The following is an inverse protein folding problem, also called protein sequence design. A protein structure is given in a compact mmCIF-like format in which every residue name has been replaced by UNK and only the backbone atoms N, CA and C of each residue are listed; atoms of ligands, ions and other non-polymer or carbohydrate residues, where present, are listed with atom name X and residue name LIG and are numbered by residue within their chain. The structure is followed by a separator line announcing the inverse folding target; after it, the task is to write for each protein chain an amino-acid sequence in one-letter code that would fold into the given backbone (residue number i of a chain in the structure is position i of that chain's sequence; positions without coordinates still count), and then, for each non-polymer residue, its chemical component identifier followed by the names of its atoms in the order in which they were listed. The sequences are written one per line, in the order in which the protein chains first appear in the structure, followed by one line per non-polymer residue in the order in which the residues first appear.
data_IF_690576203220
#
_entry.id   IF_690576203220
#
_cell.length_a   1.000
_cell.length_b   1.000
_cell.length_c   1.000
_cell.angle_alpha   90.00
_cell.angle_beta   90.00
_cell.angle_gamma   90.00
#
_symmetry.space_group_name_H-M   'P 1'
#
loop_
_entity.id
_entity.type
_entity.pdbx_description
1 polymer ?
#
# COMPACT_ATOMS: atom_id res chain seq x y z
N UNK A 1 -40.04 56.27 13.86
CA UNK A 1 -38.84 55.79 12.60
C UNK A 1 -37.94 54.72 12.98
N UNK A 2 -38.50 53.49 13.87
CA UNK A 2 -38.74 52.68 13.24
C UNK A 2 -37.38 51.52 12.32
N UNK A 3 -36.36 51.08 13.41
CA UNK A 3 -35.55 49.99 13.00
C UNK A 3 -34.95 50.01 11.53
N UNK A 4 -33.64 49.81 11.26
CA UNK A 4 -33.50 48.72 10.78
C UNK A 4 -31.44 49.23 10.74
N UNK A 5 -31.22 49.38 12.22
CA UNK A 5 -29.72 49.19 12.36
C UNK A 5 -29.18 47.58 11.36
N UNK A 6 -28.92 47.04 10.12
CA UNK A 6 -28.08 46.00 9.43
C UNK A 6 -27.06 46.22 9.83
N UNK A 7 -26.73 45.27 10.97
CA UNK A 7 -25.35 45.00 11.43
C UNK A 7 -25.33 43.88 10.43
N UNK A 8 -24.56 43.93 9.16
CA UNK A 8 -23.78 43.35 8.35
C UNK A 8 -22.67 42.28 9.25
N UNK A 9 -23.33 41.01 10.05
CA UNK A 9 -22.18 40.44 10.39
C UNK A 9 -21.28 39.74 9.68
N UNK A 10 -20.47 40.03 8.95
CA UNK A 10 -19.35 39.45 8.03
C UNK A 10 -18.82 38.37 8.55
N UNK A 11 -19.51 37.06 8.50
CA UNK A 11 -18.88 35.75 8.76
C UNK A 11 -17.53 36.04 7.86
N UNK A 12 -16.73 36.73 8.33
CA UNK A 12 -15.44 35.84 7.92
C UNK A 12 -15.21 34.22 7.96
N UNK A 13 -16.04 33.87 6.69
CA UNK A 13 -15.83 32.16 6.22
C UNK A 13 -13.62 32.11 6.16
N UNK A 14 -13.10 32.58 7.51
CA UNK A 14 -11.74 31.82 7.25
C UNK A 14 -12.39 30.21 6.64
N UNK A 15 -12.13 30.89 5.37
CA UNK A 15 -12.11 29.55 4.57
C UNK A 15 -10.35 29.17 5.31
N UNK A 16 -10.26 28.06 5.91
CA UNK A 16 -9.23 27.14 6.65
C UNK A 16 -9.24 26.69 5.62
N UNK A 17 -8.40 27.17 4.64
CA UNK A 17 -7.84 26.65 3.48
C UNK A 17 -6.65 24.99 4.44
N UNK A 18 -7.64 23.74 4.59
CA UNK A 18 -6.63 22.27 4.88
C UNK A 18 -6.16 22.31 4.01
N UNK A 19 -4.57 22.68 4.54
CA UNK A 19 -3.39 22.89 4.30
C UNK A 19 -3.03 21.16 4.48
N UNK A 20 -3.68 20.11 3.78
CA UNK A 20 -3.17 18.81 3.92
C UNK A 20 -2.04 18.24 4.04
N UNK A 21 -1.32 17.61 4.99
CA UNK A 21 0.50 17.62 5.16
C UNK A 21 0.41 15.90 4.39
N UNK A 22 1.99 16.03 3.91
CA UNK A 22 2.21 14.68 3.21
C UNK A 22 3.37 14.30 4.48
N UNK A 23 3.31 14.84 5.34
CA UNK A 23 4.65 14.11 6.66
C UNK A 23 3.34 14.10 7.78
N UNK A 24 4.20 13.34 8.38
CA UNK A 24 3.94 12.65 10.02
C UNK A 24 5.10 13.18 10.42
N UNK A 25 5.03 13.55 12.38
CA UNK A 25 6.00 14.07 12.80
C UNK A 25 5.86 13.77 14.31
N UNK A 26 6.78 13.53 15.40
CA UNK A 26 6.23 13.30 16.77
C UNK A 26 5.45 14.77 17.37
N UNK A 27 5.00 15.97 16.69
CA UNK A 27 4.60 16.92 17.24
C UNK A 27 2.97 17.09 16.15
N UNK A 28 2.65 16.29 14.81
CA UNK A 28 1.70 16.35 14.22
C UNK A 28 1.86 14.36 14.12
N UNK A 29 1.03 14.13 14.84
CA UNK A 29 0.15 12.50 14.31
C UNK A 29 -1.16 13.02 13.73
N UNK A 30 -1.36 11.75 13.11
CA UNK A 30 -2.44 11.33 12.29
C UNK A 30 -3.45 10.58 13.40
N UNK A 31 -4.69 11.32 13.93
CA UNK A 31 -5.33 10.57 14.54
C UNK A 31 -6.76 10.10 13.73
N UNK A 32 -7.69 9.20 14.28
CA UNK A 32 -9.14 8.87 12.95
C UNK A 32 -9.89 10.12 12.89
N UNK A 33 -10.37 10.00 11.67
CA UNK A 33 -10.78 11.14 10.83
C UNK A 33 -9.66 12.54 10.26
N UNK A 34 -8.89 12.34 10.41
CA UNK A 34 -7.56 12.34 9.80
C UNK A 34 -6.96 12.14 8.71
N UNK A 35 -6.67 12.86 7.62
CA UNK A 35 -5.77 12.33 6.59
C UNK A 35 -4.18 12.92 6.37
N UNK A 36 -3.51 11.82 5.73
CA UNK A 36 -2.49 12.25 5.49
C UNK A 36 -2.46 12.36 3.58
N UNK A 37 -1.76 13.48 3.23
CA UNK A 37 -2.39 13.27 1.56
C UNK A 37 -0.93 13.66 0.87
N UNK A 38 -0.85 13.11 -0.15
CA UNK A 38 0.35 13.05 -1.06
C UNK A 38 0.28 14.14 -1.24
N UNK A 39 1.83 14.51 -2.12
CA UNK A 39 1.88 16.20 -2.68
C UNK A 39 0.48 16.24 -3.57
N UNK A 40 0.92 15.60 -5.01
CA UNK A 40 -0.19 15.30 -6.26
C UNK A 40 -1.20 14.83 -5.77
N UNK A 41 -1.71 14.68 -4.37
CA UNK A 41 -3.07 14.27 -4.24
C UNK A 41 -3.74 12.91 -4.61
N UNK A 42 -2.58 12.18 -5.19
CA UNK A 42 -3.24 11.17 -5.81
C UNK A 42 -3.46 9.84 -4.41
N UNK A 43 -2.86 9.83 -3.70
CA UNK A 43 -3.21 8.83 -2.67
C UNK A 43 -3.61 9.45 -1.01
N UNK A 44 -4.14 8.69 -0.17
CA UNK A 44 -4.09 9.44 1.02
C UNK A 44 -3.76 8.20 1.42
N UNK A 45 -3.46 8.74 3.32
CA UNK A 45 -3.73 7.46 4.27
C UNK A 45 -4.01 8.51 5.20
N UNK A 46 -4.75 6.94 6.24
CA UNK A 46 -5.55 7.40 7.06
C UNK A 46 -6.34 6.48 7.63
N UNK A 47 -7.10 5.99 8.74
CA UNK A 47 -8.14 5.58 9.83
C UNK A 47 -9.56 4.87 8.54
N UNK A 48 -9.58 3.84 8.26
CA UNK A 48 -10.63 3.06 7.45
C UNK A 48 -11.31 1.73 7.86
N UNK A 49 -12.68 2.06 7.58
CA UNK A 49 -13.71 0.74 7.71
C UNK A 49 -13.92 -0.21 6.86
N UNK A 50 -13.27 -1.36 6.82
CA UNK A 50 -13.20 -2.12 5.17
C UNK A 50 -15.34 -2.83 4.98
N UNK A 51 -15.89 -2.73 4.59
CA UNK A 51 -17.17 -3.21 4.01
C UNK A 51 -18.24 -3.39 5.26
N UNK A 52 -18.39 -4.17 5.62
CA UNK A 52 -19.34 -4.37 6.97
C UNK A 52 -18.34 -4.63 8.38
N UNK A 53 -17.34 -4.33 7.87
CA UNK A 53 -16.67 -4.66 9.42
C UNK A 53 -16.77 -3.35 10.75
N UNK A 54 -16.96 -3.65 11.74
CA UNK A 54 -16.93 -2.55 12.80
C UNK A 54 -15.50 -2.36 13.15
N UNK A 55 -14.05 -3.09 12.64
CA UNK A 55 -12.93 -2.60 12.88
C UNK A 55 -12.11 -1.70 12.23
N UNK A 56 -11.24 -0.84 12.93
CA UNK A 56 -10.49 0.50 12.20
C UNK A 56 -9.34 -0.03 12.17
N UNK A 57 -8.97 0.47 10.79
CA UNK A 57 -7.10 0.20 10.26
C UNK A 57 -6.94 1.10 9.77
N UNK A 58 -5.43 1.26 9.67
CA UNK A 58 -4.78 2.51 9.17
C UNK A 58 -4.48 1.74 7.35
N UNK A 59 -4.68 2.77 6.27
CA UNK A 59 -4.63 2.14 5.57
C UNK A 59 -4.03 3.55 4.08
N UNK A 60 -3.95 3.31 3.14
CA UNK A 60 -3.48 3.85 1.67
C UNK A 60 -4.16 3.65 0.85
N UNK A 61 -4.97 4.35 0.24
CA UNK A 61 -5.82 4.64 -1.02
C UNK A 61 -5.60 5.63 -2.50
N UNK A 62 -5.93 5.14 -3.06
CA UNK A 62 -5.97 6.23 -4.35
C UNK A 62 -6.93 7.70 -4.10
N UNK A 63 -6.69 8.50 -3.45
CA UNK A 63 -7.91 10.00 -2.99
C UNK A 63 -8.24 9.86 -4.04
N UNK A 64 -7.83 10.28 -5.25
CA UNK A 64 -8.45 10.67 -6.62
C UNK A 64 -9.69 10.46 -7.07
N UNK A 65 -10.32 8.82 -6.41
CA UNK A 65 -10.91 7.69 -6.91
C UNK A 65 -12.29 8.45 -6.05
N UNK A 66 -13.24 7.98 -6.59
CA UNK A 66 -14.67 8.16 -5.82
C UNK A 66 -15.07 6.44 -5.02
N UNK A 67 -14.32 5.71 -5.57
CA UNK A 67 -14.61 4.61 -4.39
C UNK A 67 -13.36 4.37 -3.85
N UNK A 68 -13.35 4.40 -2.25
CA UNK A 68 -12.14 4.10 -1.41
C UNK A 68 -11.71 2.82 -2.15
N UNK A 69 -10.51 2.81 -3.03
CA UNK A 69 -9.76 1.60 -3.34
C UNK A 69 -8.58 1.50 -2.10
N UNK A 70 -8.36 0.77 -1.06
CA UNK A 70 -7.13 0.17 -0.22
C UNK A 70 -6.33 -0.01 -1.51
N UNK A 71 -5.06 -0.08 -0.62
CA UNK A 71 -3.85 -0.61 -1.60
C UNK A 71 -2.55 -1.11 -0.87
N UNK A 72 -2.67 -0.64 0.72
CA UNK A 72 -2.12 -1.00 2.07
C UNK A 72 -2.47 -1.06 2.90
N UNK A 73 -2.40 -1.70 3.95
CA UNK A 73 -3.02 -1.89 5.81
C UNK A 73 -1.68 -2.07 6.34
N UNK A 74 -1.27 -1.23 7.45
CA UNK A 74 -0.30 -1.21 8.46
C UNK A 74 -1.23 -2.86 9.04
N UNK A 75 -1.71 -2.32 10.12
CA UNK A 75 -2.38 -3.02 11.22
C UNK A 75 -3.22 -4.37 10.83
N UNK A 76 -3.10 -4.90 9.43
CA UNK A 76 -4.29 -5.83 8.84
C UNK A 76 -4.26 -7.04 10.18
N UNK A 77 -3.33 -7.79 10.92
CA UNK A 77 -3.48 -8.38 11.92
C UNK A 77 -3.81 -8.20 13.35
N UNK A 78 -3.99 -6.84 13.67
CA UNK A 78 -4.31 -6.08 14.56
C UNK A 78 -5.01 -4.77 14.30
N UNK A 79 -6.50 -5.38 14.89
CA UNK A 79 -7.79 -3.79 14.48
C UNK A 79 -7.72 -3.51 15.42
N UNK A 80 -8.24 -1.98 15.56
CA UNK A 80 -8.89 -1.34 16.60
C UNK A 80 -10.44 -1.27 16.76
N UNK A 81 -10.55 -1.65 17.70
CA UNK A 81 -12.49 -1.84 17.65
C UNK A 81 -13.22 -0.58 18.24
N UNK A 82 -12.49 0.82 18.40
CA UNK A 82 -12.81 1.88 18.17
C UNK A 82 -12.23 3.29 17.68
N UNK A 83 -12.28 4.49 17.59
CA UNK A 83 -11.46 5.58 16.91
C UNK A 83 -10.80 6.14 17.55
N UNK A 84 -10.01 5.72 18.80
CA UNK A 84 -8.95 6.25 19.79
C UNK A 84 -7.85 6.24 19.12
N UNK A 85 -7.29 5.85 17.98
CA UNK A 85 -5.89 5.13 16.60
C UNK A 85 -5.43 6.72 17.21
N UNK A 86 -4.34 6.31 17.33
CA UNK A 86 -3.13 7.32 16.49
C UNK A 86 -2.04 7.10 16.38
N UNK A 87 -0.95 7.69 15.09
CA UNK A 87 -0.41 7.18 13.91
C UNK A 87 0.61 8.48 14.44
N UNK A 88 1.75 7.90 14.98
CA UNK A 88 2.46 8.81 15.49
C UNK A 88 4.44 8.43 14.96
N UNK A 89 5.43 9.08 14.87
CA UNK A 89 6.84 9.58 15.30
C UNK A 89 6.85 8.96 16.74
N UNK A 90 7.37 7.65 17.22
CA UNK A 90 7.66 7.52 18.81
C UNK A 90 8.98 8.46 19.20
N UNK A 91 9.80 8.02 20.49
CA UNK A 91 10.85 8.37 20.58
C UNK A 91 12.31 8.04 20.02
N UNK A 92 11.58 6.65 19.62
CA UNK A 92 13.13 5.96 19.09
C UNK A 92 12.89 6.12 17.55
N UNK A 93 11.91 6.98 16.83
CA UNK A 93 12.15 7.72 15.58
C UNK A 93 11.41 6.27 14.34
N UNK A 94 10.46 5.30 15.26
CA UNK A 94 9.63 4.39 14.74
C UNK A 94 8.07 5.15 14.48
N UNK A 95 7.70 4.34 13.23
CA UNK A 95 6.06 4.82 12.98
C UNK A 95 5.31 4.01 13.99
N UNK A 96 4.43 4.26 14.77
CA UNK A 96 4.01 3.68 15.98
C UNK A 96 2.36 3.90 15.60
N UNK A 97 1.54 2.75 16.25
CA UNK A 97 0.19 2.92 16.39
C UNK A 97 -0.26 2.39 17.23
N UNK A 98 -0.87 3.64 18.49
CA UNK A 98 -1.12 3.31 19.44
C UNK A 98 -3.02 3.54 19.79
N UNK A 99 -3.64 2.74 20.96
CA UNK A 99 -4.84 2.91 20.97
C UNK A 99 -5.12 3.18 22.62
N UNK A 100 -5.88 3.61 22.94
CA UNK A 100 -6.74 3.93 24.20
C UNK A 100 -5.12 4.26 25.40
N UNK A 101 -4.36 5.30 25.25
CA UNK A 101 -3.36 5.35 26.32
C UNK A 101 -2.50 4.01 26.81
N UNK A 102 -2.42 2.91 25.29
CA UNK A 102 -1.49 1.72 25.66
C UNK A 102 -0.22 2.05 25.92
N UNK A 103 0.81 1.93 26.40
CA UNK A 103 2.06 1.52 26.41
C UNK A 103 2.91 0.95 25.38
N UNK A 104 1.72 0.04 25.51
CA UNK A 104 2.64 -0.91 24.03
C UNK A 104 1.89 -0.84 22.33
N UNK A 105 2.13 -0.11 21.33
CA UNK A 105 1.80 0.12 20.28
C UNK A 105 0.77 -1.31 19.43
N UNK A 106 -0.01 -1.09 19.03
CA UNK A 106 -0.56 -2.24 18.66
C UNK A 106 0.05 -2.91 16.94
N UNK A 107 0.88 -1.65 16.53
CA UNK A 107 1.83 -2.17 15.62
C UNK A 107 2.80 -0.94 15.30
N UNK A 108 4.06 -1.32 14.75
CA UNK A 108 5.02 -0.36 14.75
C UNK A 108 6.15 -0.86 13.87
N UNK A 109 6.58 0.00 13.35
CA UNK A 109 8.06 -0.48 12.65
C UNK A 109 8.93 -0.50 13.06
N UNK A 110 9.91 -1.50 12.38
CA UNK A 110 11.06 -1.98 12.81
C UNK A 110 11.93 -1.37 12.82
N UNK A 111 12.17 -0.21 12.77
CA UNK A 111 13.59 0.80 12.64
C UNK A 111 14.35 0.28 13.66
N UNK A 112 16.10 0.04 13.28
CA UNK A 112 16.82 0.64 13.89
C UNK A 112 17.79 1.24 14.07
N UNK A 113 17.47 2.59 14.69
CA UNK A 113 18.85 3.68 14.48
C UNK A 113 19.34 3.63 15.47
N UNK A 114 21.08 4.07 15.17
CA UNK A 114 21.83 4.09 15.82
C UNK A 114 21.60 4.95 17.32
N UNK A 115 22.06 5.32 18.19
CA UNK A 115 22.15 5.93 19.47
C UNK A 115 21.99 7.70 19.37
N UNK A 116 23.27 8.35 18.65
CA UNK A 116 22.76 9.47 17.77
C UNK A 116 22.63 9.89 17.04
N UNK A 117 21.49 8.96 16.20
CA UNK A 117 19.84 9.13 15.21
C UNK A 117 18.63 8.97 16.18
N UNK A 118 18.55 8.63 16.99
CA UNK A 118 17.53 8.05 18.14
C UNK A 118 17.49 9.40 17.86
N UNK A 119 16.52 10.66 17.23
CA UNK A 119 16.28 12.15 17.69
C UNK A 119 14.36 11.76 17.06
N UNK A 120 13.44 11.43 17.65
CA UNK A 120 12.35 11.76 17.23
C UNK A 120 12.15 13.60 16.33
N UNK A 121 12.57 14.29 16.58
CA UNK A 121 12.41 15.42 16.37
C UNK A 121 13.25 15.41 14.61
N UNK A 122 14.26 14.47 14.44
CA UNK A 122 14.97 14.34 13.40
C UNK A 122 14.54 13.46 12.00
N UNK A 123 13.52 13.02 12.87
CA UNK A 123 12.54 11.82 11.77
C UNK A 123 11.49 12.23 11.44
N UNK A 124 10.74 12.11 10.31
CA UNK A 124 9.54 12.27 9.73
C UNK A 124 8.76 10.46 9.13
N UNK A 125 7.81 10.19 8.84
CA UNK A 125 6.81 9.84 7.83
C UNK A 125 6.48 10.83 6.75
N UNK A 126 6.49 9.90 5.67
CA UNK A 126 6.03 11.09 4.59
C UNK A 126 5.71 9.90 3.18
N UNK A 127 4.18 10.09 3.10
CA UNK A 127 3.77 9.41 2.12
C UNK A 127 3.73 10.56 0.39
N UNK A 128 4.65 9.49 -0.24
CA UNK A 128 4.94 10.01 -1.56
C UNK A 128 3.82 9.52 -2.90
N UNK A 129 3.84 10.49 -3.71
CA UNK A 129 2.90 10.15 -5.00
C UNK A 129 3.11 8.55 -5.80
N UNK A 130 3.31 8.17 -5.06
CA UNK A 130 3.77 6.42 -5.71
C UNK A 130 2.87 5.27 -4.94
N UNK A 131 1.86 6.31 -4.07
CA UNK A 131 2.10 5.44 -2.21
C UNK A 131 2.73 5.09 -1.50
N UNK A 132 4.22 5.44 -1.84
CA UNK A 132 5.13 4.63 -1.19
C UNK A 132 5.46 5.60 0.43
N UNK A 133 4.76 5.17 1.83
CA UNK A 133 5.02 5.75 3.13
C UNK A 133 6.16 5.84 3.15
N UNK A 134 7.03 6.25 3.33
CA UNK A 134 8.87 6.33 3.89
C UNK A 134 8.87 6.98 4.86
N UNK A 135 9.89 6.40 5.65
CA UNK A 135 10.55 6.83 7.25
C UNK A 135 12.04 7.67 6.62
N UNK A 136 12.33 8.71 6.70
CA UNK A 136 13.36 9.63 6.64
C UNK A 136 13.99 10.34 7.35
N UNK A 137 14.92 10.05 7.79
CA UNK A 137 16.21 11.30 8.30
C UNK A 137 15.93 12.30 8.19
N UNK A 138 15.46 14.04 8.68
CA UNK A 138 15.77 15.06 8.23
C UNK A 138 16.73 15.66 7.66
N UNK A 139 17.61 15.14 8.06
CA UNK A 139 19.19 15.68 8.15
C UNK A 139 19.91 15.26 6.69
N UNK A 140 19.86 14.05 6.73
CA UNK A 140 20.17 13.04 5.59
C UNK A 140 19.90 12.85 4.54
N UNK A 141 18.48 13.06 4.54
CA UNK A 141 17.01 12.36 3.68
C UNK A 141 17.61 10.86 3.20
N UNK A 142 17.78 10.14 4.16
CA UNK A 142 18.01 9.00 3.98
C UNK A 142 16.51 8.45 4.26
N UNK A 143 16.02 7.01 3.22
CA UNK A 143 14.96 6.36 3.78
C UNK A 143 15.40 5.62 4.69
N UNK A 144 14.77 4.92 5.63
CA UNK A 144 15.06 4.15 6.60
C UNK A 144 14.53 3.09 6.88
N UNK A 145 13.20 3.05 6.06
CA UNK A 145 12.21 1.97 5.97
C UNK A 145 11.13 3.01 4.78
N UNK A 146 10.66 1.91 4.22
CA UNK A 146 9.62 1.91 3.39
C UNK A 146 8.20 0.75 3.59
N UNK A 147 7.26 1.39 3.02
CA UNK A 147 5.82 0.62 2.89
C UNK A 147 6.09 -0.73 1.75
N UNK A 148 6.74 -0.59 0.83
CA UNK A 148 6.97 -1.17 -0.34
C UNK A 148 7.85 -2.31 0.10
N UNK A 149 8.30 -2.34 0.95
CA UNK A 149 9.04 -3.69 1.42
C UNK A 149 8.01 -4.52 2.17
N UNK A 150 7.04 -3.91 2.96
CA UNK A 150 5.67 -4.92 3.56
C UNK A 150 4.66 -4.70 2.51
N UNK A 151 4.44 -5.18 1.35
CA UNK A 151 3.37 -5.57 0.51
C UNK A 151 1.93 -6.07 1.04
N UNK A 152 0.90 -5.45 1.12
CA UNK A 152 -0.52 -6.18 1.47
C UNK A 152 -0.86 -7.30 0.13
N UNK A 153 -2.15 -7.32 -0.38
CA UNK A 153 -3.07 -7.53 -1.59
C UNK A 153 -2.71 -7.61 -2.59
N UNK A 154 -1.96 -5.91 -2.71
CA UNK A 154 -1.57 -4.98 -3.63
C UNK A 154 -0.38 -4.92 -4.19
N UNK A 155 -0.06 -4.87 -5.45
CA UNK A 155 1.02 -4.49 -6.11
C UNK A 155 1.22 -3.58 -7.03
N UNK A 156 1.46 -2.19 -6.72
CA UNK A 156 1.48 -0.82 -7.51
C UNK A 156 2.77 -0.49 -8.37
N UNK A 157 2.35 0.18 -9.21
CA UNK A 157 3.79 1.07 -10.34
C UNK A 157 4.98 1.07 -9.05
N UNK A 158 6.07 0.30 -9.58
CA UNK A 158 7.43 0.64 -8.55
C UNK A 158 7.68 -0.25 -8.02
N UNK A 159 7.00 -0.78 -7.19
CA UNK A 159 6.92 -1.85 -6.09
C UNK A 159 8.17 -3.13 -6.87
N UNK A 160 8.37 -4.00 -5.77
CA UNK A 160 9.04 -4.87 -6.31
C UNK A 160 8.32 -6.27 -5.98
N UNK A 161 8.52 -7.12 -6.33
CA UNK A 161 8.00 -8.92 -5.93
C UNK A 161 8.89 -9.58 -5.93
N UNK A 162 9.37 -10.32 -5.39
CA UNK A 162 10.20 -11.20 -5.39
C UNK A 162 11.18 -11.45 -3.91
N UNK A 163 12.33 -11.57 -3.73
CA UNK A 163 13.20 -11.30 -2.30
C UNK A 163 14.51 -11.08 -2.71
N UNK A 164 14.70 -10.56 -1.83
CA UNK A 164 16.66 -10.46 -1.48
C UNK A 164 16.97 -12.04 -0.81
N UNK A 165 18.33 -12.08 -1.28
CA UNK A 165 18.80 -13.47 -1.35
C UNK A 165 19.87 -13.42 0.61
N UNK A 166 20.44 -11.86 0.57
CA UNK A 166 21.01 -11.65 1.41
C UNK A 166 20.60 -11.62 2.78
N UNK A 167 18.99 -10.77 3.08
CA UNK A 167 18.29 -10.36 4.05
C UNK A 167 17.06 -11.50 3.60
N UNK A 168 16.68 -11.61 4.87
CA UNK A 168 15.20 -12.58 4.73
C UNK A 168 13.88 -12.07 4.24
N UNK A 169 14.42 -10.86 3.51
CA UNK A 169 13.43 -9.76 3.29
C UNK A 169 12.53 -10.41 1.92
N UNK A 170 11.11 -10.74 1.98
CA UNK A 170 10.45 -10.91 0.56
C UNK A 170 9.54 -10.37 0.69
N UNK A 171 8.90 -9.72 -0.94
CA UNK A 171 8.10 -8.84 -0.95
C UNK A 171 7.24 -9.52 -2.17
N UNK A 172 6.11 -10.25 -0.68
CA UNK A 172 5.32 -10.91 -1.59
C UNK A 172 3.67 -10.54 -1.51
N UNK A 173 3.05 -10.95 -2.27
CA UNK A 173 1.44 -10.50 -2.12
C UNK A 173 0.62 -11.54 -1.00
N UNK A 174 -0.40 -11.15 -0.56
CA UNK A 174 -0.98 -12.22 0.56
C UNK A 174 -2.59 -11.39 0.59
N UNK A 175 -3.38 -12.10 0.41
CA UNK A 175 -5.10 -11.65 -0.35
C UNK A 175 -5.85 -11.46 1.16
N UNK A 176 -6.59 -10.70 1.50
CA UNK A 176 -7.14 -10.25 2.66
C UNK A 176 -8.06 -11.81 2.82
N UNK A 177 -8.51 -11.70 4.03
CA UNK A 177 -9.19 -13.28 4.59
C UNK A 177 -10.96 -12.61 3.86
N UNK A 178 -11.07 -12.28 3.49
CA UNK A 178 -12.60 -11.31 2.98
C UNK A 178 -12.59 -10.64 2.82
N UNK A 179 -13.26 -9.54 2.01
CA UNK A 179 -14.02 -8.25 1.40
C UNK A 179 -14.06 -7.31 2.75
N UNK A 180 -14.30 -8.12 4.24
CA UNK A 180 -14.88 -7.00 4.93
C UNK A 180 -13.46 -7.12 6.11
N UNK A 181 -12.21 -8.65 5.93
CA UNK A 181 -11.08 -8.30 7.02
C UNK A 181 -9.97 -8.28 6.21
N UNK A 182 -9.19 -7.55 6.55
CA UNK A 182 -7.75 -7.12 5.78
C UNK A 182 -6.61 -8.04 6.08
N UNK A 183 -7.04 -8.87 7.54
CA UNK A 183 -6.13 -10.05 7.79
C UNK A 183 -5.48 -10.61 6.88
N UNK A 184 -4.53 -11.38 7.21
CA UNK A 184 -3.97 -12.29 6.13
C UNK A 184 -4.73 -13.21 5.95
N UNK A 185 -5.28 -13.41 4.03
CA UNK A 185 -5.49 -14.88 3.78
C UNK A 185 -4.74 -15.89 3.06
N UNK A 186 -5.98 -16.42 2.69
CA UNK A 186 -5.05 -18.65 2.34
C UNK A 186 -4.40 -17.89 1.21
N UNK A 187 -4.81 -16.84 0.23
CA UNK A 187 -3.74 -17.34 -1.07
C UNK A 187 -2.63 -16.22 -1.18
N UNK A 188 -1.24 -16.44 -1.30
CA UNK A 188 -0.03 -15.96 -1.71
C UNK A 188 0.74 -15.64 -3.22
N UNK A 189 1.08 -15.02 -3.21
CA UNK A 189 1.98 -14.88 -4.70
C UNK A 189 2.92 -13.96 -4.69
N UNK A 190 4.24 -15.24 -4.44
CA UNK A 190 5.70 -14.97 -4.55
C UNK A 190 6.68 -15.78 -5.13
N UNK A 191 7.77 -15.49 -5.58
CA UNK A 191 8.68 -16.13 -6.15
C UNK A 191 9.24 -17.38 -5.24
N UNK A 192 9.20 -18.40 -5.88
CA UNK A 192 10.01 -19.52 -5.22
C UNK A 192 11.59 -19.01 -4.75
N UNK A 193 11.64 -19.79 -4.18
CA UNK A 193 12.86 -19.10 -4.02
C UNK A 193 14.44 -20.20 -3.73
N UNK A 194 13.40 -21.53 -4.14
CA UNK A 194 14.02 -22.99 -4.35
C UNK A 194 14.46 -23.54 -5.62
N UNK A 195 15.27 -23.75 -6.32
CA UNK A 195 15.81 -23.71 -7.73
C UNK A 195 15.57 -22.84 -8.62
N UNK A 196 15.29 -22.77 -9.72
CA UNK A 196 15.39 -21.45 -10.51
C UNK A 196 14.28 -20.60 -10.18
N UNK A 197 14.06 -19.62 -9.84
CA UNK A 197 12.87 -18.72 -9.31
C UNK A 197 11.49 -18.42 -10.44
N UNK A 198 10.45 -19.17 -9.64
CA UNK A 198 9.33 -19.13 -10.48
C UNK A 198 8.11 -18.72 -10.23
N UNK A 199 7.13 -17.99 -10.24
CA UNK A 199 5.95 -16.89 -9.63
C UNK A 199 5.31 -17.98 -9.44
N UNK A 200 4.52 -18.28 -8.45
CA UNK A 200 3.55 -19.20 -7.95
C UNK A 200 2.74 -18.36 -6.88
N UNK A 201 1.40 -18.26 -6.94
CA UNK A 201 0.77 -18.58 -5.91
C UNK A 201 0.45 -19.93 -5.30
N UNK A 202 -0.34 -19.44 -3.95
CA UNK A 202 -0.38 -20.68 -3.03
C UNK A 202 -1.51 -20.51 -2.59
N UNK A 203 -2.54 -21.69 -2.29
CA UNK A 203 -3.40 -21.83 -0.98
C UNK A 203 -3.29 -21.88 0.51
N UNK A 204 -3.11 -21.92 1.33
CA UNK A 204 -2.58 -22.12 2.47
C UNK A 204 -1.16 -23.24 2.57
N UNK A 205 -0.46 -22.86 1.51
CA UNK A 205 0.99 -23.20 1.52
C UNK A 205 1.26 -24.65 0.28
N UNK A 206 -0.06 -24.35 -0.11
CA UNK A 206 -0.41 -25.89 -1.37
C UNK A 206 0.04 -24.65 -2.81
N UNK A 207 0.69 -24.93 -3.94
CA UNK A 207 0.74 -24.56 -5.08
C UNK A 207 -1.01 -24.38 -5.87
N UNK A 208 -1.27 -23.30 -6.18
CA UNK A 208 -2.65 -23.33 -6.90
C UNK A 208 -2.14 -22.76 -7.88
N UNK A 209 -1.49 -21.91 -8.17
CA UNK A 209 -1.56 -21.50 -9.78
C UNK A 209 0.11 -21.37 -9.78
N UNK A 210 0.84 -21.41 -11.43
CA UNK A 210 1.97 -21.27 -11.55
C UNK A 210 1.99 -20.67 -12.77
N UNK A 211 3.00 -19.71 -12.45
CA UNK A 211 3.29 -17.93 -13.63
C UNK A 211 4.43 -18.48 -14.08
N UNK A 212 5.66 -19.78 -13.68
CA UNK A 212 6.86 -20.08 -13.98
C UNK A 212 8.06 -19.10 -13.97
N UNK A 213 9.05 -19.80 -14.44
CA UNK A 213 10.13 -18.91 -14.85
C UNK A 213 10.52 -17.51 -15.27
N UNK A 214 10.82 -16.68 -15.13
CA UNK A 214 11.24 -15.90 -16.11
C UNK A 214 11.84 -16.26 -17.38
N UNK A 215 11.32 -15.87 -18.77
CA UNK A 215 11.68 -16.43 -20.33
C UNK A 215 12.45 -15.06 -20.60
N UNK A 216 12.94 -14.23 -20.18
CA UNK A 216 13.72 -12.99 -21.02
C UNK A 216 12.84 -11.75 -21.46
N UNK A 217 11.22 -12.33 -21.19
CA UNK A 217 10.16 -10.74 -21.42
C UNK A 217 8.93 -11.23 -20.86
N UNK A 218 8.52 -12.25 -20.26
CA UNK A 218 7.88 -12.41 -19.70
C UNK A 218 7.87 -13.55 -18.76
N UNK A 219 6.84 -13.74 -17.81
CA UNK A 219 6.53 -15.09 -17.10
C UNK A 219 5.94 -16.17 -18.08
N UNK A 220 6.28 -17.30 -17.76
CA UNK A 220 6.03 -18.31 -19.02
C UNK A 220 4.89 -18.68 -18.89
N UNK A 221 4.00 -18.78 -17.60
CA UNK A 221 2.42 -19.14 -17.28
C UNK A 221 1.67 -17.36 -17.42
N UNK A 222 2.16 -16.71 -18.22
CA UNK A 222 1.35 -15.46 -18.29
C UNK A 222 1.69 -15.00 -19.83
N UNK A 223 0.99 -14.82 -20.37
CA UNK A 223 0.64 -14.68 -21.97
C UNK A 223 0.65 -13.10 -22.30
N UNK A 224 1.50 -12.60 -22.30
CA UNK A 224 1.52 -10.85 -22.64
C UNK A 224 1.64 -10.86 -23.59
N UNK A 225 0.64 -10.84 -24.13
CA UNK A 225 0.02 -10.06 -25.73
C UNK A 225 0.86 -8.92 -25.91
N UNK A 226 0.94 -8.00 -27.39
CA UNK A 226 1.52 -6.99 -27.72
C UNK A 226 1.15 -5.50 -27.19
N UNK A 227 -0.35 -5.92 -27.61
CA UNK A 227 -0.64 -4.49 -26.94
C UNK A 227 -0.23 -4.10 -25.22
N UNK A 228 -0.52 -5.53 -24.27
CA UNK A 228 0.01 -4.88 -23.03
C UNK A 228 0.87 -4.31 -22.78
N UNK A 229 2.28 -5.16 -23.70
CA UNK A 229 3.53 -4.44 -23.07
C UNK A 229 3.61 -2.91 -24.39
N UNK A 230 2.75 -2.44 -24.62
CA UNK A 230 2.95 -0.62 -24.98
C UNK A 230 2.19 0.18 -24.04
N UNK A 231 1.79 -0.83 -22.84
CA UNK A 231 0.93 -0.19 -21.60
C UNK A 231 2.21 -0.21 -20.46
N UNK A 232 2.74 -1.48 -19.93
CA UNK A 232 3.47 -1.98 -18.86
C UNK A 232 4.91 -1.95 -19.54
N UNK A 233 5.70 -0.97 -18.38
CA UNK A 233 7.00 -1.54 -18.65
C UNK A 233 7.05 -2.49 -17.72
N UNK A 234 7.65 -3.70 -17.75
CA UNK A 234 8.10 -4.90 -16.48
C UNK A 234 9.39 -5.22 -17.22
N UNK A 235 9.99 -4.84 -15.80
CA UNK A 235 11.52 -5.64 -15.51
C UNK A 235 11.95 -6.27 -14.71
N UNK A 236 12.49 -7.45 -14.73
CA UNK A 236 12.94 -8.76 -14.28
C UNK A 236 14.61 -8.54 -13.84
N UNK A 237 14.92 -8.71 -12.30
CA UNK A 237 16.16 -8.52 -12.06
C UNK A 237 16.30 -9.83 -11.29
N UNK A 238 17.16 -11.13 -11.85
CA UNK A 238 17.83 -11.82 -10.76
C UNK A 238 19.58 -11.80 -11.08
N UNK A 239 20.18 -11.65 -10.46
CA UNK A 239 21.37 -11.05 -9.53
C UNK A 239 21.61 -12.49 -8.00
N UNK A 240 23.05 -12.12 -7.93
CA UNK A 240 23.52 -12.79 -6.68
C UNK A 240 22.80 -11.76 -5.69
N UNK A 241 21.98 -11.11 -5.26
CA UNK A 241 22.08 -9.85 -4.26
C UNK A 241 20.25 -10.05 -4.34
N UNK A 242 19.24 -9.95 -5.28
CA UNK A 242 18.31 -10.34 -5.48
C UNK A 242 17.33 -11.09 -6.50
N UNK A 243 15.97 -11.35 -6.47
CA UNK A 243 15.01 -11.84 -8.01
C UNK A 243 14.13 -10.80 -7.31
N UNK A 244 13.63 -9.76 -8.39
CA UNK A 244 12.68 -8.80 -7.95
C UNK A 244 12.18 -8.69 -9.45
N UNK A 245 11.11 -8.33 -9.31
CA UNK A 245 10.21 -7.93 -10.65
C UNK A 245 9.16 -6.86 -10.11
N UNK A 246 9.64 -5.85 -10.53
CA UNK A 246 8.92 -4.28 -10.83
C UNK A 246 8.10 -4.10 -12.30
N UNK A 247 7.50 -3.31 -12.49
CA UNK A 247 6.52 -2.65 -13.43
C UNK A 247 6.42 -1.04 -12.99
N UNK A 248 6.48 -0.42 -13.94
CA UNK A 248 6.13 0.82 -14.35
C UNK A 248 5.18 1.25 -15.64
N UNK A 249 4.08 2.46 -15.85
CA UNK A 249 3.83 2.59 -17.09
C UNK A 249 4.24 3.50 -18.23
N UNK A 250 4.18 2.98 -19.58
CA UNK A 250 5.01 3.64 -20.36
C UNK A 250 3.62 5.47 -21.04
N UNK A 251 2.69 4.95 -20.97
CA UNK A 251 2.03 5.95 -21.76
C UNK A 251 0.68 6.37 -20.95
N UNK A 252 0.81 7.51 -21.01
CA UNK A 252 -0.58 8.02 -20.04
C UNK A 252 -0.85 7.83 -19.32
N UNK A 253 -1.08 8.51 -17.86
CA UNK A 253 -1.90 8.41 -16.30
C UNK A 253 -2.49 7.01 -16.56
N UNK A 254 -2.46 5.83 -16.84
CA UNK A 254 -3.73 4.85 -16.83
C UNK A 254 -3.51 4.63 -14.94
N UNK A 255 -4.74 4.16 -14.16
CA UNK A 255 -4.09 4.41 -12.68
C UNK A 255 -4.37 2.89 -13.28
N UNK A 256 -3.55 1.93 -12.24
CA UNK A 256 -3.24 0.37 -12.62
C UNK A 256 -3.34 -0.15 -10.86
N UNK A 257 -3.28 -1.44 -11.11
CA UNK A 257 -2.88 -2.09 -9.83
C UNK A 257 -3.08 -3.71 -9.83
N UNK A 258 -2.23 -4.41 -9.57
CA UNK A 258 -2.02 -5.68 -9.45
C UNK A 258 -2.93 -6.31 -7.77
N UNK A 259 -4.05 -7.17 -8.18
CA UNK A 259 -4.60 -7.74 -6.48
C UNK A 259 -4.53 -8.57 -6.37
N UNK A 260 -4.26 -9.88 -5.42
CA UNK A 260 -4.53 -11.15 -5.13
C UNK A 260 -5.80 -10.98 -4.01
N UNK A 261 -6.76 -10.90 -4.89
CA UNK A 261 -8.28 -11.54 -4.21
C UNK A 261 -8.54 -13.19 -3.38
N UNK A 262 -9.32 -13.08 -1.97
CA UNK A 262 -10.13 -14.01 -1.39
C UNK A 262 -10.22 -15.19 -2.07
N UNK A 263 -10.72 -15.22 -3.43
CA UNK A 263 -11.38 -15.70 -4.26
C UNK A 263 -10.25 -16.71 -4.63
N UNK A 264 -9.22 -16.52 -4.92
CA UNK A 264 -8.10 -17.28 -5.41
C UNK A 264 -7.68 -16.96 -6.98
N UNK A 265 -7.89 -15.56 -7.23
CA UNK A 265 -7.51 -15.15 -8.53
C UNK A 265 -6.51 -13.81 -8.14
N UNK A 266 -5.13 -13.56 -8.92
CA UNK A 266 -4.82 -12.45 -9.29
C UNK A 266 -5.18 -11.84 -10.44
N UNK A 267 -5.48 -10.30 -10.24
CA UNK A 267 -6.37 -9.50 -11.06
C UNK A 267 -5.13 -8.57 -11.43
N UNK A 268 -5.01 -8.06 -12.45
CA UNK A 268 -4.27 -6.69 -13.32
C UNK A 268 -5.88 -5.99 -13.85
N UNK A 269 -5.83 -4.75 -12.59
CA UNK A 269 -7.10 -3.85 -13.05
C UNK A 269 -6.85 -2.56 -13.14
N UNK A 270 -7.49 -1.82 -14.53
CA UNK A 270 -7.13 -0.76 -14.57
C UNK A 270 -8.11 0.47 -14.82
N UNK A 271 -8.11 1.33 -14.35
CA UNK A 271 -9.12 2.25 -13.44
C UNK A 271 -10.03 3.04 -14.86
N UNK A 272 -11.51 2.91 -15.08
CA UNK A 272 -12.20 3.50 -16.23
C UNK A 272 -12.74 5.05 -15.60
N UNK A 273 -12.06 5.77 -16.04
CA UNK A 273 -12.86 7.30 -15.89
C UNK A 273 -13.99 7.54 -16.69
N UNK A 274 -14.52 7.31 -17.08
CA UNK A 274 -15.89 7.45 -18.02
C UNK A 274 -16.80 6.70 -16.69
N UNK A 275 -16.44 5.39 -16.04
CA UNK A 275 -17.59 4.42 -16.17
C UNK A 275 -17.15 4.46 -14.22
N UNK A 276 -16.21 5.00 -13.98
CA UNK A 276 -15.93 5.29 -12.12
C UNK A 276 -15.68 3.95 -11.63
N UNK A 277 -14.84 3.19 -12.18
CA UNK A 277 -15.02 1.54 -11.60
C UNK A 277 -13.54 0.93 -12.37
N UNK A 278 -13.45 -0.10 -11.71
CA UNK A 278 -12.44 -0.96 -12.14
C UNK A 278 -12.51 -2.01 -13.42
N UNK A 279 -12.14 -1.86 -14.27
CA UNK A 279 -11.88 -2.83 -15.16
C UNK A 279 -11.07 -3.88 -15.28
N UNK A 280 -11.44 -5.33 -15.20
CA UNK A 280 -10.79 -6.38 -15.42
C UNK A 280 -9.80 -6.24 -17.01
N UNK A 281 -8.61 -6.43 -16.37
CA UNK A 281 -7.19 -5.97 -17.61
C UNK A 281 -7.03 -7.67 -17.92
N UNK A 282 -6.97 -8.09 -16.76
CA UNK A 282 -5.77 -9.83 -16.63
C UNK A 282 -6.19 -10.02 -15.49
N UNK A 283 -6.38 -11.54 -15.46
CA UNK A 283 -6.78 -12.44 -14.34
C UNK A 283 -6.59 -13.96 -14.10
N UNK A 284 -5.79 -14.30 -13.52
CA UNK A 284 -5.38 -15.18 -12.90
C UNK A 284 -5.73 -16.39 -12.13
N UNK A 285 -6.31 -17.45 -11.92
CA UNK A 285 -6.34 -18.66 -13.06
C UNK A 285 -7.64 -18.32 -14.04
N UNK A 286 -7.64 -18.67 -15.48
CA UNK A 286 -8.84 -18.39 -15.77
C UNK A 286 -9.24 -19.64 -15.95
N UNK A 287 -9.06 -20.69 -16.42
CA UNK A 287 -9.26 -22.08 -16.48
C UNK A 287 -8.85 -23.22 -15.53
N UNK A 288 -9.41 -24.17 -15.66
CA UNK A 288 -9.15 -25.61 -15.13
C UNK A 288 -7.56 -26.15 -15.21
N UNK A 289 -7.59 -25.84 -16.42
CA UNK A 289 -5.72 -25.76 -16.87
C UNK A 289 -4.76 -25.01 -16.23
N UNK A 290 -5.14 -24.15 -15.62
CA UNK A 290 -4.48 -23.04 -14.66
C UNK A 290 -3.76 -23.20 -13.37
N UNK A 291 -5.00 -24.24 -13.23
CA UNK A 291 -4.94 -25.37 -11.60
C UNK A 291 -3.37 -25.55 -11.74
N UNK A 292 -2.52 -25.78 -10.88
CA UNK A 292 -1.47 -26.41 -10.62
C UNK A 292 -1.83 -27.83 -10.53
N UNK A 293 -1.37 -28.66 -11.27
CA UNK A 293 -1.15 -29.98 -11.06
C UNK A 293 -1.93 -30.73 -12.37
#
# INVERSE_FOLDING_TARGET
MCFFTVLILQLLTFSFCSCFSDTISSDKPIRDGELLISKSKTFALGFFTPGKSMSRYVGIWYNNLPIQTIVWVANRDSPINDTSGILSIDSNGNLVLNHNLSTIPIWSTNVSLQQYQRNSTSVIAQLTDIANLVIVLKTTKNVIWESFDYPTDTFLPYQRLGFDRKTNQSWFLQSWKTNDDPGKGAFTLKFSTIGKPQFIMYNNDLPWWRGGPWIGSSLAGVPIVKHERATFNVSFVEDNNNVALTYNIFYKPVITRIVVHESGFFQTLTWDNQKNQWNQFFSEPVNQCDSYG
#
